data_IF_033161104081
#
_entry.id   IF_033161104081
#
_cell.length_a   1.000
_cell.length_b   1.000
_cell.length_c   1.000
_cell.angle_alpha   90.00
_cell.angle_beta   90.00
_cell.angle_gamma   90.00
#
_symmetry.space_group_name_H-M   'P 1'
#
loop_
_entity.id
_entity.type
_entity.pdbx_description
1 polymer ?
#
# COMPACT_ATOMS: atom_id res chain seq x y z
N UNK A 1 7.66 -6.28 -1.15
CA UNK A 1 7.92 -7.78 -0.87
C UNK A 1 7.44 -8.43 -1.69
N UNK A 2 8.91 -9.08 -2.35
CA UNK A 2 8.69 -9.76 -3.32
C UNK A 2 7.53 -11.20 -3.46
N UNK A 3 7.04 -11.06 -4.41
CA UNK A 3 5.96 -12.19 -4.38
C UNK A 3 4.86 -12.25 -3.69
N UNK A 4 4.78 -11.22 -2.99
CA UNK A 4 3.92 -10.86 -1.57
C UNK A 4 3.16 -9.49 -2.10
N UNK A 5 3.76 -8.41 -1.71
CA UNK A 5 3.23 -7.03 -2.04
C UNK A 5 3.91 -5.90 -2.65
N UNK A 6 3.65 -4.95 -3.25
CA UNK A 6 4.16 -3.55 -3.54
C UNK A 6 3.84 -3.01 -2.75
N UNK A 7 4.42 -1.77 -2.04
CA UNK A 7 3.53 -1.06 -1.11
C UNK A 7 4.65 0.57 -1.32
N UNK A 8 3.53 1.64 -1.42
CA UNK A 8 3.53 2.93 -2.14
C UNK A 8 2.99 4.04 -1.01
N UNK A 9 3.29 4.96 -1.91
CA UNK A 9 2.38 6.35 -1.41
C UNK A 9 2.86 7.76 0.12
N UNK A 10 4.09 6.80 0.13
CA UNK A 10 4.67 7.59 1.19
C UNK A 10 5.67 8.34 0.38
N UNK A 11 5.43 9.58 0.71
CA UNK A 11 6.38 10.32 -0.12
C UNK A 11 7.70 10.79 0.12
N UNK A 12 8.97 10.81 0.28
CA UNK A 12 10.30 11.54 0.47
C UNK A 12 10.69 12.98 0.68
N UNK A 13 9.36 13.84 0.15
CA UNK A 13 9.84 15.25 -0.02
C UNK A 13 9.57 15.78 0.81
N UNK A 14 10.45 16.15 1.42
CA UNK A 14 10.70 17.52 2.79
C UNK A 14 9.34 18.17 3.02
N UNK A 15 8.67 18.98 1.91
CA UNK A 15 7.83 19.98 1.75
C UNK A 15 6.76 18.98 2.25
N UNK A 16 6.19 17.68 1.61
CA UNK A 16 5.34 17.08 2.41
C UNK A 16 4.85 16.23 3.62
N UNK A 17 5.97 15.96 3.75
CA UNK A 17 6.46 15.69 5.63
C UNK A 17 6.56 16.91 6.45
N UNK A 18 6.77 18.36 5.91
CA UNK A 18 6.45 19.38 6.67
C UNK A 18 5.31 19.69 6.99
N UNK A 19 4.21 19.26 6.12
CA UNK A 19 2.64 19.59 5.47
C UNK A 19 2.12 18.84 6.73
N UNK A 20 2.28 17.44 6.86
CA UNK A 20 1.94 16.15 7.49
C UNK A 20 2.05 16.66 8.47
N UNK A 21 3.31 16.89 9.43
CA UNK A 21 3.67 17.33 10.61
C UNK A 21 2.83 18.71 11.39
N UNK A 22 2.56 19.88 10.11
CA UNK A 22 1.16 20.76 10.77
C UNK A 22 0.07 20.07 11.08
N UNK A 23 -0.27 19.33 9.73
CA UNK A 23 -2.15 18.67 10.12
C UNK A 23 -1.91 18.00 11.41
N UNK A 24 -0.83 17.34 11.63
CA UNK A 24 -0.68 16.14 12.68
C UNK A 24 -1.11 15.04 12.58
N UNK A 25 -1.19 13.87 13.25
CA UNK A 25 -1.40 12.60 12.51
C UNK A 25 -2.64 12.49 12.42
N UNK A 26 -2.98 11.58 11.89
CA UNK A 26 -4.88 11.31 11.14
C UNK A 26 -4.60 10.15 10.44
N UNK A 27 -5.77 9.30 11.19
CA UNK A 27 -5.77 7.76 10.35
C UNK A 27 -6.95 7.86 10.09
N UNK A 28 -7.40 6.66 9.24
CA UNK A 28 -8.85 6.67 8.44
C UNK A 28 -9.52 5.39 9.56
N UNK A 29 -10.77 5.69 10.15
CA UNK A 29 -11.31 4.03 10.25
C UNK A 29 -11.17 2.82 8.93
N UNK A 30 -11.02 1.59 9.80
CA UNK A 30 -11.08 0.75 8.59
C UNK A 30 -12.17 -0.07 8.01
N UNK A 31 -12.46 -0.55 6.92
CA UNK A 31 -13.45 -0.77 6.10
C UNK A 31 -13.63 -2.15 5.90
N UNK A 32 -12.92 -3.20 6.59
CA UNK A 32 -13.01 -4.26 6.73
C UNK A 32 -14.65 -5.72 6.26
N UNK A 33 -15.71 -4.57 6.65
CA UNK A 33 -17.23 -5.47 6.34
C UNK A 33 -17.54 -5.75 5.38
N UNK A 34 -17.38 -5.05 4.32
CA UNK A 34 -17.62 -5.17 2.71
C UNK A 34 -17.73 -6.82 2.15
N UNK A 35 -16.66 -7.25 2.80
CA UNK A 35 -16.46 -8.87 2.19
C UNK A 35 -15.22 -8.83 1.39
N UNK A 36 -14.76 -7.49 0.54
CA UNK A 36 -13.85 -7.88 -0.26
C UNK A 36 -12.61 -8.71 -0.05
N UNK A 37 -12.17 -9.13 -0.42
CA UNK A 37 -10.82 -10.28 -0.29
C UNK A 37 -9.65 -9.67 -0.95
N UNK A 38 -8.42 -10.04 -0.64
CA UNK A 38 -7.23 -9.89 -1.00
C UNK A 38 -6.66 -10.69 -2.08
N UNK A 39 -7.31 -10.28 -3.12
CA UNK A 39 -6.77 -11.61 -4.07
C UNK A 39 -5.89 -10.60 -4.90
N UNK A 40 -4.95 -11.18 -6.19
CA UNK A 40 -4.06 -10.61 -6.97
C UNK A 40 -4.43 -9.58 -7.16
N UNK A 41 -3.50 -8.29 -7.57
CA UNK A 41 -4.26 -7.29 -7.79
C UNK A 41 -4.90 -6.43 -7.51
N UNK A 42 -5.63 -6.43 -6.15
CA UNK A 42 -6.69 -5.73 -4.79
C UNK A 42 -5.04 -4.59 -4.74
N UNK A 43 -5.97 -3.24 -4.78
CA UNK A 43 -5.33 -2.17 -4.08
C UNK A 43 -5.94 -2.28 -2.24
N UNK A 44 -5.16 -2.22 -1.16
CA UNK A 44 -5.59 -1.94 -0.60
C UNK A 44 -4.44 -0.79 0.41
N UNK A 45 -5.11 -0.54 1.76
CA UNK A 45 -4.75 0.44 2.51
C UNK A 45 -3.85 -0.08 3.91
N UNK A 46 -2.83 0.20 4.26
CA UNK A 46 -2.06 -0.24 4.97
C UNK A 46 -2.17 0.02 6.38
N UNK A 47 -2.39 -0.29 7.92
CA UNK A 47 -2.80 0.36 9.25
C UNK A 47 -0.95 1.18 9.33
N UNK A 48 -1.56 1.70 10.15
CA UNK A 48 0.05 2.36 11.19
C UNK A 48 0.57 1.40 12.09
N UNK A 49 1.31 1.18 12.34
CA UNK A 49 1.87 0.43 13.11
C UNK A 49 2.58 1.08 14.15
N UNK A 50 2.41 2.27 14.57
CA UNK A 50 2.56 3.30 15.70
C UNK A 50 1.77 3.70 16.36
N UNK A 51 1.14 3.31 17.59
CA UNK A 51 0.14 3.57 18.61
C UNK A 51 -1.16 3.17 17.85
N UNK A 52 -1.13 1.95 17.13
CA UNK A 52 -2.53 1.78 16.21
C UNK A 52 -2.73 0.87 16.96
N UNK A 53 -3.73 0.82 17.58
CA UNK A 53 -4.15 -0.36 18.35
C UNK A 53 -5.42 -1.09 18.14
N UNK A 54 -6.39 -0.22 17.31
CA UNK A 54 -6.95 -0.68 16.32
C UNK A 54 -7.37 -0.65 14.91
N UNK A 55 -6.29 -0.74 14.55
CA UNK A 55 -5.72 -1.18 13.00
C UNK A 55 -6.06 -0.22 12.18
N UNK A 56 -6.48 1.14 12.82
CA UNK A 56 -6.85 2.28 11.74
C UNK A 56 -5.91 2.11 10.58
N UNK A 57 -6.40 2.75 9.58
CA UNK A 57 -5.84 2.92 8.09
C UNK A 57 -5.37 4.02 7.68
N UNK A 58 -4.28 3.88 6.62
CA UNK A 58 -3.30 4.81 6.89
C UNK A 58 -3.89 6.08 5.94
N UNK A 59 -3.87 7.42 5.86
CA UNK A 59 -4.47 7.85 4.21
C UNK A 59 -4.38 8.07 3.45
N UNK A 60 -2.63 7.67 3.05
CA UNK A 60 -1.95 8.04 2.30
C UNK A 60 -1.05 6.91 1.66
N UNK A 61 -0.52 5.92 2.18
CA UNK A 61 -0.43 4.57 1.89
C UNK A 61 -0.91 3.49 1.01
N UNK A 62 -0.80 2.79 0.20
CA UNK A 62 -1.36 1.61 -0.62
C UNK A 62 -0.24 0.57 -0.92
N UNK A 63 -0.96 -0.44 -0.83
CA UNK A 63 -0.43 -1.71 -1.32
C UNK A 63 -1.00 -2.43 -2.49
N UNK A 64 -0.30 -3.19 -3.34
CA UNK A 64 -1.25 -3.80 -4.44
C UNK A 64 -0.42 -5.47 -3.89
N UNK A 65 -1.35 -6.27 -4.23
CA UNK A 65 -1.37 -7.46 -3.73
C UNK A 65 -0.81 -8.49 -5.14
N UNK A 66 0.48 -9.08 -4.97
CA UNK A 66 1.12 -9.63 -5.90
C UNK A 66 1.50 -10.87 -6.21
N UNK A 67 0.97 -11.84 -4.48
CA UNK A 67 0.99 -13.10 -4.13
C UNK A 67 -0.22 -13.68 -5.37
N UNK A 68 0.43 -14.60 -6.63
CA UNK A 68 -0.33 -15.23 -7.07
C UNK A 68 -1.72 -16.38 -6.50
N UNK A 69 -1.25 -16.47 -5.32
CA UNK A 69 -2.57 -17.14 -4.41
C UNK A 69 -3.74 -16.28 -3.78
N UNK A 70 -3.19 -14.96 -3.88
CA UNK A 70 -3.82 -13.72 -2.80
C UNK A 70 -3.09 -14.15 -1.43
N UNK A 71 -3.41 -12.71 -0.62
CA UNK A 71 -2.99 -12.33 0.55
C UNK A 71 -4.15 -12.45 1.07
N UNK A 72 -4.93 -13.47 1.71
CA UNK A 72 -6.37 -13.63 2.29
C UNK A 72 -5.97 -13.37 4.07
N UNK A 73 -4.62 -13.79 4.33
CA UNK A 73 -4.59 -13.45 5.84
C UNK A 73 -4.54 -11.65 5.98
N UNK A 74 -4.72 -11.24 5.22
CA UNK A 74 -4.75 -9.37 5.35
C UNK A 74 -6.49 -9.21 5.28
N UNK A 75 -7.34 -10.04 4.99
CA UNK A 75 -8.49 -9.32 4.71
C UNK A 75 -9.38 -8.96 5.92
N UNK A 76 -9.28 -9.17 6.88
CA UNK A 76 -9.61 -8.42 8.17
C UNK A 76 -9.09 -7.47 9.19
N UNK A 77 -7.45 -7.52 8.59
CA UNK A 77 -7.02 -6.56 9.18
C UNK A 77 -6.40 -4.97 8.43
N UNK A 78 -6.75 -5.07 7.02
CA UNK A 78 -6.48 -3.87 5.96
C UNK A 78 -8.22 -3.75 5.13
N UNK A 79 -8.06 -2.32 4.64
CA UNK A 79 -9.34 -2.36 4.08
C UNK A 79 -9.24 -2.09 2.22
N UNK A 80 -9.28 -3.02 1.60
CA UNK A 80 -9.38 -3.16 0.36
C UNK A 80 -10.02 -2.07 -0.39
N UNK A 81 -9.65 -1.02 -1.54
CA UNK A 81 -10.74 -0.03 -2.10
C UNK A 81 -10.72 -0.47 -3.54
N UNK A 82 -9.75 -0.79 -4.24
CA UNK A 82 -9.51 -0.62 -5.43
C UNK A 82 -9.02 -2.27 -6.36
N UNK A 83 -8.58 -2.49 -7.49
CA UNK A 83 -7.99 -3.44 -8.22
C UNK A 83 -7.70 -2.60 -9.41
N UNK A 84 -6.39 -3.66 -9.49
CA UNK A 84 -5.50 -2.94 -11.19
C UNK A 84 -6.40 -3.82 -12.48
N UNK A 85 -6.77 -2.80 -13.16
CA UNK A 85 -7.12 -3.05 -14.10
C UNK A 85 -6.04 -3.56 -15.53
N UNK A 86 -5.01 -3.29 -15.29
CA UNK A 86 -4.11 -3.31 -16.89
C UNK A 86 -2.64 -2.99 -15.97
N UNK A 87 -1.68 -3.72 -16.37
CA UNK A 87 -0.11 -3.91 -15.92
C UNK A 87 0.12 -4.17 -14.93
N UNK A 88 -0.33 -5.35 -15.05
CA UNK A 88 -0.23 -6.35 -13.46
C UNK A 88 1.19 -6.80 -13.74
N UNK A 89 1.77 -6.98 -15.04
CA UNK A 89 3.48 -7.09 -15.56
C UNK A 89 4.62 -5.98 -14.93
N UNK A 90 4.27 -5.06 -15.29
CA UNK A 90 4.79 -4.00 -13.78
C UNK A 90 4.63 -4.06 -12.79
N UNK A 91 3.79 -4.22 -12.28
CA UNK A 91 3.71 -4.28 -10.99
C UNK A 91 4.70 -6.02 -10.14
N UNK A 92 4.39 -6.69 -11.39
CA UNK A 92 5.59 -8.25 -10.79
C UNK A 92 7.26 -7.24 -11.48
N UNK A 93 6.96 -6.64 -12.19
CA UNK A 93 8.66 -6.35 -12.11
C UNK A 93 9.04 -5.47 -10.88
N UNK A 94 7.92 -4.67 -10.41
CA UNK A 94 8.52 -3.89 -9.19
C UNK A 94 8.77 -4.68 -8.27
N UNK A 95 8.02 -5.80 -7.81
CA UNK A 95 7.47 -6.81 -6.85
C UNK A 95 9.62 -7.69 -7.11
N UNK A 96 9.96 -7.61 -8.49
CA UNK A 96 11.04 -8.17 -8.54
C UNK A 96 12.07 -8.22 -8.24
N UNK A 97 12.24 -6.16 -8.25
CA UNK A 97 13.45 -5.73 -7.93
C UNK A 97 14.39 -5.98 -6.68
N UNK A 98 15.88 -5.81 -6.57
CA UNK A 98 16.55 -6.07 -5.73
C UNK A 98 16.31 -5.08 -4.74
N UNK A 99 16.18 -5.82 -3.80
CA UNK A 99 15.73 -5.04 -2.45
C UNK A 99 16.97 -4.86 -1.51
N UNK A 100 16.95 -4.08 -0.39
CA UNK A 100 17.83 -4.12 0.95
C UNK A 100 17.09 -4.97 2.14
N UNK A 101 17.88 -5.06 3.00
CA UNK A 101 17.30 -6.07 4.31
C UNK A 101 15.90 -5.61 5.56
N UNK A 102 15.29 -4.39 4.48
CA UNK A 102 14.17 -4.03 5.06
C UNK A 102 12.81 -3.92 3.95
N UNK A 103 13.36 -4.62 3.15
CA UNK A 103 12.47 -5.11 1.73
C UNK A 103 12.26 -3.71 0.91
N UNK A 104 13.05 -3.02 1.27
CA UNK A 104 12.64 -1.31 0.32
C UNK A 104 13.70 -1.78 -0.88
N UNK A 105 13.18 -1.24 -2.51
CA UNK A 105 14.33 -1.12 -3.56
C UNK A 105 15.61 -0.07 -3.43
N UNK A 106 16.88 -1.63 -3.76
CA UNK A 106 17.94 -0.65 -3.74
C UNK A 106 18.14 0.84 -4.19
N UNK A 107 17.38 0.46 -5.89
CA UNK A 107 16.61 1.81 -6.61
C UNK A 107 15.54 2.21 -6.34
N UNK A 108 15.82 3.63 -6.22
CA UNK A 108 14.34 4.02 -5.97
C UNK A 108 13.32 4.24 -6.85
N UNK A 109 12.04 3.13 -6.68
CA UNK A 109 11.10 3.53 -8.05
C UNK A 109 10.21 5.02 -8.19
N UNK A 110 10.41 5.68 -8.90
CA UNK A 110 9.31 6.91 -8.75
C UNK A 110 8.03 6.51 -9.55
N UNK A 111 6.93 7.12 -8.59
CA UNK A 111 5.58 6.86 -9.64
C UNK A 111 4.79 8.36 -9.43
N UNK A 112 4.18 8.43 -10.56
CA UNK A 112 3.25 9.29 -10.56
C UNK A 112 1.63 8.97 -10.30
N UNK A 113 0.93 9.46 -9.63
CA UNK A 113 -0.56 9.54 -9.19
C UNK A 113 -1.47 10.45 -10.11
N UNK A 114 -2.43 10.15 -11.14
CA UNK A 114 -3.05 10.73 -11.41
C UNK A 114 -4.95 10.05 -11.64
N UNK A 115 -5.72 11.18 -11.40
CA UNK A 115 -7.00 10.62 -11.48
C UNK A 115 -7.62 10.88 -12.98
N UNK A 116 -7.87 9.88 -13.37
CA UNK A 116 -8.34 10.03 -15.10
C UNK A 116 -9.78 9.64 -15.08
N UNK A 117 -10.36 10.25 -15.98
CA UNK A 117 -12.05 10.36 -16.21
C UNK A 117 -12.31 9.80 -17.28
#
# INVERSE_FOLDING_TARGET
>A
VKDFIIQGGNSDSFEVSKRRQKIGRYLLPPDTKKGYKHHRGILSIPSSDIDNPYKLASPYEFFIVVDRNGAYHLDKNYTPFGKVVKGMDVVDKISNLETDGREWPIDNVKIKVEIID
#
